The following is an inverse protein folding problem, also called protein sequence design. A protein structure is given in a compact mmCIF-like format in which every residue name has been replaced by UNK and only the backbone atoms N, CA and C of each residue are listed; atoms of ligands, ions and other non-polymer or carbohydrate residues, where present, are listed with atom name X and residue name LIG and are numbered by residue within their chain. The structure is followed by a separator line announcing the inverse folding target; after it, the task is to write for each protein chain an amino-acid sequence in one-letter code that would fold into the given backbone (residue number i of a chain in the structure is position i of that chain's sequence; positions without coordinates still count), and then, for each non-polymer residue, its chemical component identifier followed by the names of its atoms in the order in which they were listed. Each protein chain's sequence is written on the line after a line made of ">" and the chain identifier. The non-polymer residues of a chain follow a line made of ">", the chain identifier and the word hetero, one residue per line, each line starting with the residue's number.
data_IF_264350263030
#
_entry.id   IF_264350263030
#
_cell.length_a   1.000
_cell.length_b   1.000
_cell.length_c   1.000
_cell.angle_alpha   90.00
_cell.angle_beta   90.00
_cell.angle_gamma   90.00
#
_symmetry.space_group_name_H-M   'P 1'
#
loop_
_entity.id
_entity.type
_entity.pdbx_description
1 polymer ?
#
# COMPACT_ATOMS: atom_id res chain seq x y z
N UNK A 1 48.60 55.69 15.23
CA UNK A 1 48.25 54.03 15.48
C UNK A 1 47.50 53.32 15.10
N UNK A 2 47.23 52.37 13.97
CA UNK A 2 46.32 52.43 13.22
C UNK A 2 45.01 51.43 13.81
N UNK A 3 43.87 52.09 14.00
CA UNK A 3 42.50 50.37 14.37
C UNK A 3 42.57 49.28 13.49
N UNK A 4 43.23 48.30 12.87
CA UNK A 4 43.03 47.07 12.42
C UNK A 4 43.09 46.01 13.05
N UNK A 5 42.55 46.19 14.20
CA UNK A 5 42.15 45.12 14.69
C UNK A 5 40.49 44.64 14.88
N UNK A 6 40.10 44.98 14.67
CA UNK A 6 38.56 44.93 14.94
C UNK A 6 37.46 44.27 14.35
N UNK A 7 37.97 44.21 13.10
CA UNK A 7 36.98 43.29 11.63
C UNK A 7 37.27 41.95 11.69
N UNK A 8 38.51 41.75 12.01
CA UNK A 8 38.57 40.20 12.06
C UNK A 8 37.41 38.40 12.67
N UNK A 9 36.39 39.92 13.89
CA UNK A 9 36.32 38.62 15.18
C UNK A 9 34.69 39.13 14.57
N UNK A 10 34.11 39.68 13.64
CA UNK A 10 32.54 39.79 13.34
C UNK A 10 32.64 38.84 11.98
N UNK A 11 33.37 38.73 11.13
CA UNK A 11 33.26 37.40 10.36
C UNK A 11 33.70 36.30 10.59
N UNK A 12 34.31 35.58 11.77
CA UNK A 12 34.58 34.41 12.07
C UNK A 12 33.13 33.92 13.11
N UNK A 13 32.67 34.92 13.70
CA UNK A 13 31.15 34.73 14.16
C UNK A 13 29.97 34.29 13.52
N UNK A 14 30.14 35.41 12.62
CA UNK A 14 29.00 34.92 11.34
C UNK A 14 29.53 33.66 10.67
N UNK A 15 30.54 33.48 10.17
CA UNK A 15 30.83 31.94 9.82
C UNK A 15 30.54 30.89 10.51
N UNK A 16 30.89 30.82 11.54
CA UNK A 16 30.68 30.19 12.88
C UNK A 16 28.91 29.93 12.67
N UNK A 17 28.15 30.82 12.84
CA UNK A 17 27.00 30.67 13.07
C UNK A 17 25.80 30.03 11.51
N UNK A 18 26.43 30.57 10.64
CA UNK A 18 25.78 29.77 9.24
C UNK A 18 26.28 28.13 9.54
N UNK A 19 27.38 27.57 9.54
CA UNK A 19 27.71 26.28 9.98
C UNK A 19 27.18 26.10 11.25
N UNK A 20 26.60 26.01 11.87
CA UNK A 20 25.59 25.60 13.17
C UNK A 20 24.38 25.47 12.43
N UNK A 21 23.74 26.63 11.78
CA UNK A 21 22.31 26.51 10.94
C UNK A 21 22.31 25.18 9.86
N UNK A 22 23.44 25.21 9.01
CA UNK A 22 23.75 23.87 8.35
C UNK A 22 24.14 22.61 8.94
N UNK A 23 24.12 22.54 10.24
CA UNK A 23 24.05 21.43 10.62
C UNK A 23 22.62 20.74 11.14
N UNK A 24 22.01 21.87 11.00
CA UNK A 24 20.50 21.34 11.99
C UNK A 24 19.57 20.86 11.17
N UNK A 25 19.75 21.09 10.04
CA UNK A 25 18.80 20.88 8.93
C UNK A 25 19.31 19.35 7.99
N UNK A 26 19.93 18.31 8.88
CA UNK A 26 20.57 16.96 7.96
C UNK A 26 19.45 15.48 9.00
N UNK A 27 18.50 15.46 9.32
CA UNK A 27 18.00 14.60 9.42
C UNK A 27 16.20 14.35 9.42
N UNK A 28 16.32 14.37 7.54
CA UNK A 28 15.06 14.00 7.76
C UNK A 28 14.71 12.57 7.80
N UNK A 29 14.04 11.97 8.32
CA UNK A 29 13.90 10.70 8.64
C UNK A 29 13.36 10.31 7.31
N UNK A 30 13.29 9.21 6.95
CA UNK A 30 12.46 8.84 5.88
C UNK A 30 11.15 8.99 6.09
N UNK A 31 10.44 9.42 5.12
CA UNK A 31 8.80 8.87 5.27
C UNK A 31 8.43 7.83 6.03
N UNK A 32 7.38 7.57 6.50
CA UNK A 32 6.87 5.99 7.10
C UNK A 32 6.30 5.70 5.46
N UNK A 33 6.47 4.57 5.10
CA UNK A 33 4.90 4.04 4.59
C UNK A 33 3.31 4.26 5.16
N UNK A 34 2.62 4.34 4.29
CA UNK A 34 1.12 4.66 4.54
C UNK A 34 0.09 3.97 2.85
N UNK A 35 -0.32 3.47 3.55
CA UNK A 35 -0.97 2.77 2.33
C UNK A 35 -2.74 3.36 2.35
N UNK A 36 -3.10 3.53 3.13
CA UNK A 36 -4.48 4.27 3.63
C UNK A 36 -5.04 5.13 2.41
N UNK A 37 -5.86 4.57 1.77
CA UNK A 37 -6.72 4.68 0.52
C UNK A 37 -7.35 6.16 0.86
N UNK A 38 -6.88 6.99 0.32
CA UNK A 38 -7.48 8.45 0.28
C UNK A 38 -9.32 8.21 -0.11
N UNK A 39 -9.87 9.22 0.36
CA UNK A 39 -11.48 9.34 -0.58
C UNK A 39 -12.36 8.39 -0.47
N UNK A 40 -11.63 7.02 0.23
CA UNK A 40 -12.97 6.00 0.63
C UNK A 40 -14.60 6.70 0.75
N UNK A 41 -15.46 6.52 0.18
CA UNK A 41 -17.02 6.53 0.75
C UNK A 41 -17.60 5.49 1.03
N UNK A 42 -18.62 6.01 1.67
CA UNK A 42 -19.55 5.30 1.61
C UNK A 42 -20.59 4.30 0.34
N UNK A 43 -20.23 2.46 0.18
CA UNK A 43 -20.82 2.12 -1.00
C UNK A 43 -21.96 2.71 -0.44
N UNK A 44 -23.06 2.70 -2.31
CA UNK A 44 -24.50 2.25 -2.15
C UNK A 44 -25.22 0.97 -2.62
N UNK A 45 -24.18 0.37 -2.55
CA UNK A 45 -24.07 -1.10 -2.96
C UNK A 45 -24.12 -1.70 -1.46
N UNK A 46 -24.32 -2.93 -0.95
CA UNK A 46 -24.64 -4.11 0.54
C UNK A 46 -24.55 -4.83 -0.58
N UNK A 47 -23.14 -5.87 0.02
CA UNK A 47 -23.06 -7.17 -0.19
C UNK A 47 -24.01 -8.01 0.60
N UNK A 48 -24.54 -9.43 0.52
CA UNK A 48 -25.73 -9.68 1.41
C UNK A 48 -24.63 -11.10 1.96
N UNK A 49 -23.63 -10.76 2.78
CA UNK A 49 -22.36 -11.41 3.16
C UNK A 49 -21.38 -10.68 4.73
N UNK A 50 -21.35 -10.53 5.47
CA UNK A 50 -20.55 -10.16 6.15
C UNK A 50 -19.21 -10.97 6.21
N UNK A 51 -17.92 -9.90 6.27
CA UNK A 51 -16.92 -10.25 6.41
C UNK A 51 -16.09 -10.79 7.90
N UNK A 52 -16.15 -11.79 7.46
CA UNK A 52 -15.19 -12.61 9.15
C UNK A 52 -13.57 -12.49 9.33
N UNK A 53 -13.09 -12.42 8.94
CA UNK A 53 -11.50 -12.38 8.45
C UNK A 53 -10.89 -11.48 7.24
N UNK A 54 -10.16 -10.82 7.31
CA UNK A 54 -9.33 -10.82 6.48
C UNK A 54 -7.58 -11.11 6.41
N UNK A 55 -7.03 -11.38 5.67
CA UNK A 55 -6.07 -12.02 6.08
C UNK A 55 -4.90 -11.27 4.64
N UNK A 56 -3.52 -10.87 5.03
CA UNK A 56 -2.61 -10.20 4.07
C UNK A 56 -1.42 -11.26 3.93
N UNK A 57 -0.69 -11.74 2.90
CA UNK A 57 0.45 -12.46 3.04
C UNK A 57 1.41 -12.31 1.85
N UNK A 58 2.65 -12.43 1.65
CA UNK A 58 3.56 -12.63 0.36
C UNK A 58 3.58 -14.08 0.03
N UNK A 59 3.36 -13.85 -1.25
CA UNK A 59 3.43 -15.04 -2.16
C UNK A 59 4.89 -15.81 -1.74
N UNK A 60 5.11 -17.24 -1.76
CA UNK A 60 6.02 -17.96 -1.89
C UNK A 60 6.30 -18.01 -3.07
N UNK A 61 7.96 -18.25 -3.21
CA UNK A 61 8.31 -17.65 -4.65
C UNK A 61 8.12 -18.75 -6.08
N UNK A 62 7.81 -19.79 -5.44
CA UNK A 62 6.92 -20.93 -6.77
C UNK A 62 5.61 -19.68 -6.94
N UNK A 63 5.09 -19.03 -6.31
CA UNK A 63 3.67 -18.12 -6.85
C UNK A 63 3.63 -16.79 -7.08
N UNK A 64 4.99 -16.09 -6.84
CA UNK A 64 5.06 -14.71 -7.10
C UNK A 64 4.95 -14.58 -8.78
N UNK A 65 4.71 -13.44 -9.12
CA UNK A 65 4.47 -12.99 -10.42
C UNK A 65 5.27 -11.49 -11.00
N UNK A 66 6.53 -11.21 -9.66
CA UNK A 66 7.45 -10.41 -10.03
C UNK A 66 8.31 -10.56 -8.84
N UNK A 67 9.20 -9.36 -8.31
CA UNK A 67 10.32 -9.43 -7.39
C UNK A 67 8.90 -8.69 -5.95
N UNK A 68 9.53 -9.44 -4.95
CA UNK A 68 9.19 -9.54 -3.59
C UNK A 68 10.95 -9.14 -3.00
N UNK A 69 10.75 -8.06 -2.58
CA UNK A 69 11.81 -7.38 -1.87
C UNK A 69 12.09 -8.30 -0.30
N UNK A 70 13.02 -9.10 0.19
CA UNK A 70 12.99 -9.42 1.09
C UNK A 70 12.99 -8.85 2.60
N UNK A 71 13.11 -6.98 2.58
CA UNK A 71 12.85 -6.05 3.56
C UNK A 71 11.01 -5.97 3.67
N UNK A 72 9.98 -6.48 2.58
CA UNK A 72 8.91 -6.23 2.55
C UNK A 72 8.49 -7.16 3.68
N UNK A 73 8.95 -8.19 4.35
CA UNK A 73 8.54 -9.57 4.57
C UNK A 73 7.13 -8.97 6.07
N UNK A 74 7.71 -8.38 6.59
CA UNK A 74 7.37 -8.01 7.85
C UNK A 74 6.34 -6.49 8.09
N UNK A 75 6.75 -5.85 7.56
CA UNK A 75 5.77 -4.73 7.32
C UNK A 75 4.82 -4.27 6.29
N UNK A 76 5.10 -4.90 4.96
CA UNK A 76 3.82 -4.59 4.23
C UNK A 76 3.00 -5.89 4.37
N UNK A 77 2.80 -7.32 5.01
CA UNK A 77 1.40 -7.08 4.74
C UNK A 77 0.81 -6.75 5.58
N UNK A 78 1.24 -6.37 7.29
CA UNK A 78 0.55 -6.19 8.12
C UNK A 78 -0.06 -4.09 8.18
N UNK A 79 0.93 -3.24 7.29
CA UNK A 79 0.14 -2.54 6.64
C UNK A 79 -0.39 -1.98 5.46
N UNK A 80 -0.74 -3.72 4.54
CA UNK A 80 -2.06 -4.07 3.57
C UNK A 80 -2.93 -4.07 4.37
N UNK A 81 -2.92 -4.75 5.27
CA UNK A 81 -3.68 -5.42 5.97
C UNK A 81 -4.80 -4.38 6.68
N UNK A 82 -4.10 -3.28 7.51
CA UNK A 82 -4.78 -2.23 7.88
C UNK A 82 -5.01 -1.16 7.48
N UNK A 83 -4.78 -0.97 6.35
CA UNK A 83 -4.87 -0.26 4.99
C UNK A 83 -6.42 -0.77 4.50
N UNK A 84 -6.51 -1.91 3.70
CA UNK A 84 -7.77 -2.43 3.65
C UNK A 84 -8.74 -2.79 4.78
N UNK A 85 -8.35 -3.01 6.00
CA UNK A 85 -9.68 -2.83 6.90
C UNK A 85 -10.55 -1.84 7.57
N UNK A 86 -9.21 -0.69 7.23
CA UNK A 86 -9.95 0.86 6.99
C UNK A 86 -10.50 1.37 6.25
N UNK A 87 -10.09 0.75 4.57
CA UNK A 87 -11.36 1.35 3.71
C UNK A 87 -12.49 0.38 3.53
N UNK A 88 -12.24 -0.97 4.06
CA UNK A 88 -13.22 -1.48 3.93
C UNK A 88 -14.52 -0.92 4.80
N UNK A 89 -13.69 -0.94 6.07
CA UNK A 89 -14.94 0.04 7.38
C UNK A 89 -15.36 0.82 6.75
N UNK A 90 -14.77 2.18 6.01
CA UNK A 90 -15.63 3.02 5.63
C UNK A 90 -16.36 3.02 4.50
N UNK A 91 -16.11 1.78 3.61
CA UNK A 91 -17.11 1.36 2.63
C UNK A 91 -18.34 0.96 2.57
N UNK A 92 -17.95 0.04 4.07
CA UNK A 92 -19.30 -0.40 4.62
C UNK A 92 -20.24 -1.43 3.80
N UNK A 93 -19.78 -1.57 2.93
CA UNK A 93 -19.64 -2.69 1.69
C UNK A 93 -20.70 -3.89 1.83
N UNK A 94 -19.95 -4.71 3.29
CA UNK A 94 -20.53 -5.87 3.71
C UNK A 94 -21.71 -5.29 4.73
N UNK A 95 -22.36 -6.62 5.41
CA UNK A 95 -23.42 -6.36 6.33
C UNK A 95 -23.22 -7.34 7.13
N UNK A 96 -23.24 -6.78 8.52
CA UNK A 96 -22.60 -7.32 9.54
C UNK A 96 -23.04 -8.37 10.42
N UNK A 97 -24.68 -8.97 9.56
CA UNK A 97 -25.55 -9.62 10.15
C UNK A 97 -26.07 -10.91 9.34
N UNK A 98 -25.62 -10.72 8.09
CA UNK A 98 -25.53 -11.45 6.49
C UNK A 98 -25.61 -13.07 7.27
N UNK A 99 -26.46 -14.11 6.86
CA UNK A 99 -25.90 -15.32 7.03
C UNK A 99 -24.76 -15.89 6.17
N UNK A 100 -24.68 -15.18 5.31
CA UNK A 100 -23.70 -15.23 4.17
C UNK A 100 -21.86 -15.14 5.26
N UNK A 101 -21.17 -16.07 5.50
CA UNK A 101 -20.13 -15.47 6.42
C UNK A 101 -18.78 -15.91 5.01
N UNK A 102 -18.06 -14.57 4.80
CA UNK A 102 -16.89 -14.46 4.25
C UNK A 102 -15.34 -14.19 4.76
N UNK A 103 -14.16 -15.01 4.26
CA UNK A 103 -12.89 -14.76 4.30
C UNK A 103 -12.04 -13.93 3.19
N UNK A 104 -11.41 -12.89 3.92
CA UNK A 104 -10.85 -12.17 2.24
C UNK A 104 -9.87 -12.31 3.15
N UNK A 105 -8.96 -13.59 1.54
CA UNK A 105 -7.60 -13.45 1.67
C UNK A 105 -6.95 -12.40 0.88
N UNK A 106 -5.53 -12.11 1.10
CA UNK A 106 -4.70 -10.94 -0.05
C UNK A 106 -3.52 -12.19 -0.35
N UNK A 107 -3.07 -11.83 -1.51
CA UNK A 107 -1.57 -12.47 -1.27
C UNK A 107 -0.78 -11.62 -2.26
N UNK A 108 0.09 -11.07 -1.94
CA UNK A 108 0.98 -9.82 -2.61
C UNK A 108 1.96 -10.79 -3.66
N UNK A 109 1.71 -11.11 -5.17
CA UNK A 109 2.37 -11.91 -5.70
C UNK A 109 3.27 -10.58 -6.26
N UNK A 110 3.36 -9.40 -6.40
CA UNK A 110 4.64 -8.94 -6.57
C UNK A 110 5.07 -7.44 -5.98
N UNK A 111 6.02 -6.81 -6.12
CA UNK A 111 6.50 -5.31 -5.63
C UNK A 111 7.53 -4.96 -6.38
N UNK A 112 7.72 -4.31 -7.71
CA UNK A 112 8.83 -4.44 -7.93
C UNK A 112 9.14 -2.58 -7.84
N UNK A 113 9.91 -2.40 -6.93
CA UNK A 113 10.63 -1.37 -6.80
C UNK A 113 11.82 -1.03 -7.77
N UNK A 114 11.92 0.23 -8.28
CA UNK A 114 13.34 0.65 -9.07
C UNK A 114 13.85 1.37 -7.83
N UNK A 115 15.05 0.52 -8.68
CA UNK A 115 16.72 1.02 -7.96
C UNK A 115 16.75 2.18 -7.83
N UNK A 116 17.07 2.52 -9.11
CA UNK A 116 17.46 3.92 -9.33
C UNK A 116 16.16 4.70 -10.42
N UNK A 117 16.49 5.65 -10.71
CA UNK A 117 15.64 6.52 -11.66
C UNK A 117 15.65 8.59 -11.22
N UNK A 118 15.68 9.42 -12.34
CA UNK A 118 14.59 10.34 -11.91
C UNK A 118 13.45 9.93 -11.26
N UNK A 119 12.52 9.91 -12.22
CA UNK A 119 11.45 9.57 -11.58
C UNK A 119 11.60 7.62 -11.32
N UNK A 120 10.51 7.45 -10.16
CA UNK A 120 10.04 6.26 -9.21
C UNK A 120 8.99 5.63 -9.72
N UNK A 121 8.89 4.50 -9.62
CA UNK A 121 7.74 3.81 -10.17
C UNK A 121 7.72 2.75 -9.64
N UNK A 122 7.01 2.17 -8.50
CA UNK A 122 6.79 1.42 -8.07
C UNK A 122 5.49 0.24 -9.13
N UNK A 123 5.47 -0.86 -8.96
CA UNK A 123 4.44 -1.19 -9.56
C UNK A 123 4.43 -3.24 -8.68
N UNK A 124 2.60 -2.48 -8.29
CA UNK A 124 2.23 -3.94 -7.42
C UNK A 124 1.62 -4.61 -7.75
N UNK A 125 1.56 -6.22 -7.93
CA UNK A 125 0.21 -7.61 -7.84
C UNK A 125 -0.42 -7.82 -6.66
N UNK A 126 -1.45 -8.02 -6.57
CA UNK A 126 -2.55 -8.71 -5.06
C UNK A 126 -3.21 -9.24 -5.63
N UNK A 127 -3.01 -10.43 -5.60
CA UNK A 127 -4.43 -11.68 -5.75
C UNK A 127 -5.13 -11.68 -4.48
N UNK A 128 -6.63 -10.99 -4.48
CA UNK A 128 -7.66 -10.63 -3.39
C UNK A 128 -8.96 -11.86 -4.12
N UNK A 129 -9.08 -12.74 -2.78
CA UNK A 129 -9.93 -14.14 -2.89
C UNK A 129 -11.17 -14.27 -1.68
N UNK A 130 -12.42 -13.93 -2.11
CA UNK A 130 -13.60 -13.77 -1.48
C UNK A 130 -13.65 -15.72 -1.15
N UNK A 131 -13.84 -16.12 -0.09
CA UNK A 131 -13.85 -17.50 -0.06
C UNK A 131 -15.07 -17.41 1.33
N UNK A 132 -16.16 -18.48 0.95
CA UNK A 132 -17.29 -18.51 1.57
C UNK A 132 -17.27 -19.70 2.49
N UNK A 133 -16.91 -19.25 4.13
CA UNK A 133 -16.76 -20.23 5.32
C UNK A 133 -17.56 -21.35 5.18
N UNK A 134 -18.65 -21.54 5.20
CA UNK A 134 -19.70 -22.57 5.21
C UNK A 134 -19.10 -23.45 4.28
N UNK A 135 -18.18 -23.46 3.00
CA UNK A 135 -17.88 -24.77 2.19
C UNK A 135 -16.41 -24.66 1.80
N UNK A 136 -15.89 -23.17 1.76
CA UNK A 136 -14.45 -23.14 1.05
C UNK A 136 -14.39 -23.03 -0.34
N UNK A 137 -15.81 -22.35 -0.67
CA UNK A 137 -15.48 -22.00 -2.09
C UNK A 137 -15.04 -20.44 -2.46
N UNK A 138 -14.74 -20.63 -3.49
CA UNK A 138 -14.07 -19.07 -3.73
C UNK A 138 -15.26 -18.35 -4.67
N UNK A 139 -16.22 -17.41 -3.85
CA UNK A 139 -17.01 -16.69 -4.45
C UNK A 139 -16.47 -15.26 -5.61
N UNK A 140 -15.64 -14.89 -5.22
CA UNK A 140 -14.45 -13.79 -6.25
C UNK A 140 -13.15 -14.11 -6.38
N UNK A 141 -12.16 -14.30 -7.16
CA UNK A 141 -10.79 -13.91 -7.20
C UNK A 141 -10.65 -12.94 -8.12
N UNK A 142 -9.76 -12.30 -7.88
CA UNK A 142 -8.52 -11.88 -8.82
C UNK A 142 -7.36 -11.31 -8.90
N UNK A 143 -6.59 -10.99 -9.83
CA UNK A 143 -4.85 -10.21 -9.56
C UNK A 143 -5.11 -8.91 -10.06
N UNK A 144 -4.95 -8.15 -8.97
CA UNK A 144 -5.02 -6.56 -9.48
C UNK A 144 -3.64 -6.28 -9.63
N UNK A 145 -3.28 -5.21 -10.44
CA UNK A 145 -1.71 -5.09 -11.26
C UNK A 145 -2.17 -3.45 -10.75
N UNK A 146 -1.29 -2.03 -9.99
CA UNK A 146 -1.49 -1.23 -9.74
C UNK A 146 -0.01 -0.74 -10.11
N UNK A 147 -0.07 0.91 -10.26
CA UNK A 147 1.54 1.55 -10.40
C UNK A 147 1.11 2.48 -9.06
N UNK A 148 2.42 3.18 -8.76
CA UNK A 148 2.89 4.28 -8.27
C UNK A 148 3.77 5.18 -8.81
N UNK A 149 3.66 5.72 -9.29
CA UNK A 149 4.67 6.99 -10.17
C UNK A 149 5.08 8.18 -9.08
N UNK A 150 6.29 8.61 -9.05
CA UNK A 150 6.44 10.05 -8.02
C UNK A 150 7.81 10.34 -9.16
N UNK A 151 7.19 11.82 -9.52
CA UNK A 151 8.35 12.48 -10.52
C UNK A 151 9.95 12.94 -9.59
N UNK A 152 10.69 13.00 -10.70
CA UNK A 152 11.71 14.18 -10.42
C UNK A 152 11.80 15.00 -9.14
N UNK A 153 10.99 15.85 -9.26
CA UNK A 153 10.77 17.25 -8.54
C UNK A 153 10.21 17.33 -7.13
N UNK A 154 9.78 15.79 -6.98
CA UNK A 154 8.66 15.32 -5.99
C UNK A 154 9.63 15.14 -4.26
N UNK A 155 10.81 15.10 -4.29
CA UNK A 155 11.89 15.20 -3.40
C UNK A 155 13.47 15.12 -4.33
N UNK A 156 14.25 15.72 -3.81
CA UNK A 156 15.73 15.19 -3.72
C UNK A 156 16.03 14.08 -3.58
N UNK A 157 16.04 13.52 -2.37
CA UNK A 157 16.20 12.01 -2.49
C UNK A 157 15.63 11.18 -2.49
N UNK A 158 16.32 10.51 -3.96
CA UNK A 158 15.49 9.05 -4.37
C UNK A 158 14.77 8.03 -3.49
N UNK A 159 15.31 7.70 -2.38
CA UNK A 159 15.10 7.15 -1.27
C UNK A 159 13.35 7.81 -0.97
N UNK A 160 13.09 8.82 -0.86
CA UNK A 160 11.97 9.28 -0.27
C UNK A 160 11.06 9.11 -1.92
N UNK A 161 11.29 9.52 -3.23
CA UNK A 161 10.60 9.00 -4.23
C UNK A 161 10.60 7.66 -4.08
N UNK A 162 10.83 6.74 -4.12
CA UNK A 162 11.00 5.16 -3.89
C UNK A 162 9.90 4.60 -2.88
N UNK A 163 9.84 5.10 -1.71
CA UNK A 163 9.17 5.37 -0.51
C UNK A 163 7.86 5.47 -0.81
N UNK A 164 7.65 6.48 -1.43
CA UNK A 164 6.28 7.70 -2.29
C UNK A 164 5.82 6.42 -2.94
N UNK A 165 6.39 5.99 -3.98
CA UNK A 165 6.10 5.18 -5.04
C UNK A 165 5.13 3.69 -4.87
N UNK A 166 6.08 3.33 -3.77
CA UNK A 166 5.45 2.61 -2.78
C UNK A 166 3.73 2.66 -2.24
N UNK A 167 4.25 3.88 -1.60
CA UNK A 167 2.98 4.07 -1.14
C UNK A 167 1.19 4.10 -2.39
N UNK A 168 1.99 4.75 -3.06
CA UNK A 168 0.91 5.08 -4.02
C UNK A 168 0.99 3.81 -4.99
N UNK A 169 1.73 3.13 -5.15
CA UNK A 169 1.41 1.60 -5.58
C UNK A 169 0.36 0.52 -4.76
N UNK A 170 0.23 0.61 -3.60
CA UNK A 170 -0.09 -0.16 -2.73
C UNK A 170 -1.93 0.48 -2.33
N UNK A 171 -1.86 2.26 -2.33
CA UNK A 171 -3.24 2.84 -2.45
C UNK A 171 -4.29 2.30 -3.35
N UNK A 172 -2.95 2.85 -4.92
CA UNK A 172 -4.06 2.69 -5.96
C UNK A 172 -4.34 1.13 -6.08
N UNK A 173 -3.57 0.34 -5.72
CA UNK A 173 -3.67 -1.52 -5.70
C UNK A 173 -5.50 -1.37 -5.03
N UNK A 174 -5.18 -1.18 -4.30
CA UNK A 174 -6.44 -1.54 -2.63
C UNK A 174 -7.73 -1.10 -3.77
N UNK A 175 -7.53 0.64 -4.31
CA UNK A 175 -8.29 1.27 -4.29
C UNK A 175 -8.98 0.56 -5.58
N UNK A 176 -7.82 0.06 -6.66
CA UNK A 176 -8.78 -1.04 -8.20
C UNK A 176 -9.64 -2.39 -7.52
N UNK A 177 -9.56 -2.79 -6.19
CA UNK A 177 -9.89 -3.78 -5.94
C UNK A 177 -11.40 -3.14 -4.70
N UNK A 178 -11.24 -2.33 -4.36
CA UNK A 178 -12.72 -1.95 -3.84
C UNK A 178 -13.50 -1.53 -5.21
N UNK A 179 -12.97 -0.66 -5.78
CA UNK A 179 -13.99 -0.50 -7.48
C UNK A 179 -14.38 -1.97 -7.92
N UNK A 180 -13.64 -2.95 -7.74
CA UNK A 180 -13.82 -4.02 -8.08
C UNK A 180 -15.08 -4.85 -7.39
N UNK A 181 -14.95 -4.99 -6.16
CA UNK A 181 -16.05 -5.06 -5.27
C UNK A 181 -17.42 -4.43 -5.05
N UNK A 182 -17.60 -3.15 -5.95
CA UNK A 182 -18.75 -2.37 -6.36
C UNK A 182 -19.86 -3.57 -7.33
N UNK A 183 -18.65 -4.17 -8.36
CA UNK A 183 -19.20 -5.25 -8.89
C UNK A 183 -19.80 -6.99 -8.71
N UNK A 184 -19.09 -7.69 -7.69
CA UNK A 184 -19.18 -8.10 -6.93
C UNK A 184 -20.52 -8.85 -6.52
N UNK A 185 -20.94 -10.41 -7.56
CA UNK A 185 -22.21 -11.25 -6.88
C UNK A 185 -21.79 -11.80 -5.85
N UNK A 186 -21.55 -12.10 -4.62
CA UNK A 186 -21.31 -12.86 -3.74
C UNK A 186 -22.60 -14.47 -3.49
N UNK A 187 -23.66 -14.29 -4.31
CA UNK A 187 -24.77 -14.99 -4.09
C UNK A 187 -24.06 -16.62 -4.84
N UNK A 188 -23.14 -15.96 -6.20
CA UNK A 188 -22.83 -17.48 -6.97
C UNK A 188 -21.29 -17.34 -6.71
N UNK A 189 -21.09 -18.79 -6.80
CA UNK A 189 -19.03 -19.52 -6.18
C UNK A 189 -18.87 -19.03 -7.99
N UNK A 190 -17.30 -18.30 -7.82
CA UNK A 190 -17.18 -17.78 -9.13
C UNK A 190 -16.88 -19.46 -10.00
N UNK A 191 -16.48 -20.45 -9.61
CA UNK A 191 -16.45 -22.06 -10.02
C UNK A 191 -17.49 -22.78 -9.56
N UNK A 192 -18.49 -22.96 -10.31
CA UNK A 192 -19.70 -23.72 -10.55
C UNK A 192 -18.65 -24.98 -10.03
N UNK A 193 -19.22 -25.58 -8.85
CA UNK A 193 -18.70 -27.08 -8.62
C UNK A 193 -19.36 -28.05 -9.55
N UNK A 194 -18.33 -28.89 -10.08
CA UNK A 194 -19.29 -29.33 -11.64
C UNK A 194 -19.88 -30.90 -10.62
N UNK A 195 -21.01 -30.67 -10.65
CA UNK A 195 -21.41 -31.63 -10.00
C UNK A 195 -21.64 -33.22 -10.65
N UNK A 196 -20.91 -33.74 -9.72
CA UNK A 196 -20.68 -35.99 -10.09
C UNK A 196 -21.93 -35.83 -10.08
N UNK A 197 -22.44 -36.05 -11.66
CA UNK A 197 -23.86 -36.35 -11.95
C UNK A 197 -23.50 -38.64 -11.18
N UNK A 198 -24.12 -38.48 -10.44
CA UNK A 198 -24.39 -40.03 -10.35
C UNK A 198 -24.63 -41.39 -11.04
#
# INVERSE_FOLDING_TARGET
>A
MPQWKQQGNGMKKLLAAVIVIAALSGCAANPPLNFSVPGVGVSSKKLDAELKSLTVTLARPDEAKGKVPPEAQHEIPDMWENALTEALNRMAIFRDDAPRKLSLSVKILAIDIPSFGASMTTKTIARYELIDRANGSIVYTQDVSASGTVPAGYAFAGVIRARESINRSAQNNIALFLQALETVDVSKPMFPSSQATP
#
